data_IF_155843315722
#
_entry.id   IF_155843315722
#
_cell.length_a   1.000
_cell.length_b   1.000
_cell.length_c   1.000
_cell.angle_alpha   90.00
_cell.angle_beta   90.00
_cell.angle_gamma   90.00
#
_symmetry.space_group_name_H-M   'P 1'
#
loop_
_entity.id
_entity.type
_entity.pdbx_description
1 polymer ?
#
# COMPACT_ATOMS: atom_id res chain seq x y z
N UNK A 1 -5.71 -3.65 -20.90
CA UNK A 1 -6.42 -3.37 -19.02
C UNK A 1 -7.27 -2.07 -19.76
N UNK A 2 -8.63 -2.01 -19.95
CA UNK A 2 -8.75 -0.44 -20.07
C UNK A 2 -9.23 -0.39 -18.49
N UNK A 3 -8.87 1.18 -18.22
CA UNK A 3 -8.97 1.49 -17.03
C UNK A 3 -10.64 2.16 -16.66
N UNK A 4 -10.63 1.71 -15.44
CA UNK A 4 -11.92 2.00 -14.73
C UNK A 4 -11.90 3.23 -14.02
N UNK A 5 -12.34 4.27 -14.41
CA UNK A 5 -12.52 5.04 -13.69
C UNK A 5 -12.85 5.45 -12.44
N UNK A 6 -11.96 6.31 -11.67
CA UNK A 6 -12.08 5.63 -9.73
C UNK A 6 -11.41 4.40 -9.41
N UNK A 7 -10.84 3.13 -10.30
CA UNK A 7 -10.58 2.48 -9.79
C UNK A 7 -8.63 2.65 -9.86
N UNK A 8 -7.70 2.43 -9.06
CA UNK A 8 -6.71 2.89 -8.66
C UNK A 8 -5.48 1.97 -8.06
N UNK A 9 -6.50 0.54 -8.37
CA UNK A 9 -5.39 -0.74 -8.05
C UNK A 9 -5.00 -1.36 -9.47
N UNK A 10 -3.30 -1.35 -9.05
CA UNK A 10 -2.81 -1.94 -10.68
C UNK A 10 -2.33 -3.36 -9.86
N UNK A 11 -2.89 -4.02 -10.90
CA UNK A 11 -2.42 -5.65 -11.00
C UNK A 11 -1.03 -6.19 -12.16
N UNK A 12 -0.53 -4.92 -12.45
CA UNK A 12 0.78 -5.32 -13.10
C UNK A 12 2.08 -5.99 -11.76
N UNK A 13 2.49 -6.86 -11.49
CA UNK A 13 3.20 -7.50 -10.57
C UNK A 13 4.33 -8.27 -11.35
N UNK A 14 5.20 -8.37 -10.86
CA UNK A 14 6.67 -9.36 -10.79
C UNK A 14 7.15 -9.43 -9.33
N UNK A 15 7.58 -10.45 -8.94
CA UNK A 15 8.18 -11.07 -8.07
C UNK A 15 9.21 -9.90 -7.39
N UNK A 16 10.05 -9.50 -8.16
CA UNK A 16 10.72 -8.03 -7.60
C UNK A 16 9.93 -6.81 -7.19
N UNK A 17 8.92 -6.72 -8.19
CA UNK A 17 8.41 -5.04 -8.16
C UNK A 17 7.26 -5.43 -7.08
N UNK A 18 6.74 -6.39 -6.50
CA UNK A 18 6.10 -6.65 -5.15
C UNK A 18 7.60 -6.80 -4.07
N UNK A 19 8.38 -6.87 -3.86
CA UNK A 19 8.85 -6.94 -2.94
C UNK A 19 9.62 -5.00 -2.45
N UNK A 20 9.74 -4.59 -3.72
CA UNK A 20 10.07 -3.10 -3.72
C UNK A 20 8.72 -2.11 -3.54
N UNK A 21 7.99 -2.05 -3.93
CA UNK A 21 5.75 -1.58 -3.26
C UNK A 21 5.81 -2.21 -1.66
N UNK A 22 6.44 -3.10 -1.44
CA UNK A 22 6.17 -3.58 -0.02
C UNK A 22 6.67 -2.65 0.77
N UNK A 23 7.60 -2.30 0.65
CA UNK A 23 9.35 -1.27 0.95
C UNK A 23 8.82 -0.06 1.22
N UNK A 24 8.40 0.05 -0.22
CA UNK A 24 8.13 1.59 -0.49
C UNK A 24 7.15 2.25 0.39
N UNK A 25 5.66 1.27 0.39
CA UNK A 25 4.75 1.42 0.88
C UNK A 25 4.72 1.07 2.61
N UNK A 26 5.65 0.39 3.28
CA UNK A 26 6.12 0.53 4.58
C UNK A 26 7.09 2.11 4.80
N UNK A 27 7.60 2.45 3.96
CA UNK A 27 8.47 3.92 4.10
C UNK A 27 7.41 4.91 4.43
N UNK A 28 6.42 5.30 3.56
CA UNK A 28 5.40 5.65 2.68
C UNK A 28 4.97 5.94 4.44
N UNK A 29 4.31 4.69 5.08
CA UNK A 29 3.17 4.78 5.77
C UNK A 29 3.86 5.39 7.05
N UNK A 30 5.38 4.96 7.36
CA UNK A 30 6.00 5.46 8.37
C UNK A 30 6.20 6.97 8.52
N UNK A 31 6.79 7.52 7.35
CA UNK A 31 7.02 8.81 7.12
C UNK A 31 5.76 10.04 7.44
N UNK A 32 4.81 9.55 7.15
CA UNK A 32 3.61 10.04 7.35
C UNK A 32 3.61 9.81 8.61
N UNK A 33 3.40 8.84 9.43
CA UNK A 33 2.95 8.78 11.28
C UNK A 33 4.24 9.87 11.68
N UNK A 34 5.43 9.89 11.59
CA UNK A 34 6.25 10.79 11.41
C UNK A 34 6.08 11.85 11.86
N UNK A 35 5.80 12.70 10.49
CA UNK A 35 5.26 13.60 9.90
C UNK A 35 3.90 14.04 10.79
N UNK A 36 2.96 13.08 11.03
CA UNK A 36 1.71 14.08 11.70
C UNK A 36 2.27 14.44 13.10
N UNK A 37 3.03 12.75 13.95
CA UNK A 37 3.76 12.87 15.24
C UNK A 37 4.35 13.93 15.50
N UNK A 38 5.03 14.65 14.47
CA UNK A 38 6.15 15.96 14.28
C UNK A 38 5.30 17.20 14.73
N UNK A 39 4.12 17.12 14.22
CA UNK A 39 3.57 18.58 13.80
C UNK A 39 3.00 19.25 15.10
N UNK A 40 3.01 20.61 14.86
CA UNK A 40 3.15 21.67 16.46
C UNK A 40 1.93 21.87 16.18
N UNK A 41 1.23 21.77 14.81
CA UNK A 41 0.05 22.59 15.00
C UNK A 41 -0.97 21.36 14.58
N UNK A 42 -1.70 21.23 15.69
CA UNK A 42 -2.74 19.90 15.46
C UNK A 42 -3.95 20.45 15.55
N UNK A 43 -4.44 20.37 14.15
CA UNK A 43 -6.12 20.24 13.78
C UNK A 43 -6.42 19.25 12.52
N UNK A 44 -7.69 19.36 12.81
CA UNK A 44 -8.00 18.39 11.74
C UNK A 44 -7.91 18.32 10.25
N UNK A 45 -7.04 19.06 9.81
CA UNK A 45 -6.60 19.22 8.56
C UNK A 45 -5.37 18.70 8.63
N UNK A 46 -4.41 19.06 9.57
CA UNK A 46 -3.08 18.97 10.03
C UNK A 46 -2.93 16.97 9.88
N UNK A 47 -3.82 16.98 10.88
CA UNK A 47 -3.79 14.91 11.44
C UNK A 47 -4.78 14.18 10.84
N UNK A 48 -6.19 14.34 11.33
CA UNK A 48 -7.02 13.53 10.54
C UNK A 48 -7.65 13.66 9.19
N UNK A 49 -7.90 14.25 8.84
CA UNK A 49 -7.51 14.54 7.32
C UNK A 49 -6.73 14.03 6.32
N UNK A 50 -5.16 14.13 6.68
CA UNK A 50 -4.15 13.81 6.25
C UNK A 50 -3.83 12.13 6.19
N UNK A 51 -4.22 11.80 7.42
CA UNK A 51 -4.31 10.40 8.08
C UNK A 51 -5.52 10.08 7.08
N UNK A 52 -6.47 10.48 6.78
CA UNK A 52 -7.32 9.83 6.03
C UNK A 52 -7.31 9.61 4.63
N UNK A 53 -6.68 10.84 4.14
CA UNK A 53 -5.78 10.73 2.60
C UNK A 53 -5.18 9.38 2.33
N UNK A 54 -4.14 9.62 3.24
CA UNK A 54 -2.75 8.49 3.33
C UNK A 54 -3.44 7.06 3.19
N UNK A 55 -4.59 7.10 4.46
CA UNK A 55 -5.24 5.51 4.36
C UNK A 55 -6.07 4.90 3.29
N UNK A 56 -6.56 5.75 2.33
CA UNK A 56 -7.04 5.75 1.02
C UNK A 56 -6.12 4.92 0.26
N UNK A 57 -4.62 5.78 0.07
CA UNK A 57 -3.53 5.64 -0.53
C UNK A 57 -2.61 3.83 -0.44
N UNK A 58 -3.15 3.63 1.50
CA UNK A 58 -2.25 2.56 1.51
C UNK A 58 -3.08 1.35 1.47
N UNK A 59 -4.39 1.42 1.81
CA UNK A 59 -5.26 0.68 1.50
C UNK A 59 -5.32 0.02 -0.32
N UNK A 60 -5.74 0.94 -0.83
CA UNK A 60 -5.10 0.35 -2.27
C UNK A 60 -4.04 -0.05 -3.01
N UNK A 61 -3.27 0.33 -2.48
CA UNK A 61 -2.05 -0.06 -2.71
C UNK A 61 -1.62 -1.79 -2.15
N UNK A 62 -2.23 -1.58 -0.94
CA UNK A 62 -1.82 -2.58 0.22
C UNK A 62 -2.78 -4.17 -0.44
N UNK A 63 -4.05 -3.49 -1.17
CA UNK A 63 -4.76 -4.61 -1.84
C UNK A 63 -4.57 -4.96 -2.99
N UNK A 64 -3.18 -4.01 -3.77
CA UNK A 64 -2.84 -4.55 -4.60
C UNK A 64 -1.19 -5.54 -4.87
N UNK A 65 -1.18 -5.50 -3.27
CA UNK A 65 -0.13 -6.72 -3.06
C UNK A 65 -0.18 -8.00 -1.90
N UNK A 66 -1.74 -7.61 -1.56
CA UNK A 66 -1.92 -8.80 -0.78
C UNK A 66 -2.92 -9.63 -1.71
N UNK A 67 -3.62 -8.77 -2.55
CA UNK A 67 -5.10 -10.19 -3.00
C UNK A 67 -4.23 -10.91 -4.48
N UNK A 68 -3.37 -11.05 -4.94
CA UNK A 68 -2.66 -11.83 -6.08
C UNK A 68 -2.14 -13.12 -5.25
N UNK A 69 -1.90 -13.50 -3.98
CA UNK A 69 -1.89 -14.27 -3.04
C UNK A 69 -3.06 -15.46 -3.65
N UNK A 70 -4.23 -14.80 -3.30
CA UNK A 70 -5.23 -15.83 -4.06
C UNK A 70 -5.75 -15.89 -5.19
N UNK A 71 -5.67 -15.64 -6.20
CA UNK A 71 -5.96 -14.99 -7.70
C UNK A 71 -4.81 -15.72 -8.67
N UNK A 72 -3.52 -14.90 -8.33
CA UNK A 72 -2.43 -14.97 -9.29
C UNK A 72 -2.18 -16.72 -9.81
N UNK A 73 -1.97 -17.20 -10.68
CA UNK A 73 -1.62 -18.71 -11.61
C UNK A 73 -0.34 -19.03 -11.54
N UNK A 74 0.84 -17.86 -11.32
CA UNK A 74 1.80 -18.20 -10.86
C UNK A 74 2.28 -18.41 -8.93
N UNK A 75 2.80 -19.45 -8.79
CA UNK A 75 3.00 -19.91 -7.43
C UNK A 75 4.20 -18.61 -7.19
N UNK A 76 5.30 -18.28 -7.50
CA UNK A 76 6.35 -17.63 -7.46
C UNK A 76 5.49 -16.30 -6.93
N UNK A 77 4.92 -15.51 -7.30
CA UNK A 77 3.83 -14.34 -7.55
C UNK A 77 3.62 -14.26 -6.21
N UNK A 78 2.65 -15.82 -6.30
CA UNK A 78 1.75 -15.45 -4.60
C UNK A 78 2.47 -15.81 -3.51
N UNK A 79 3.72 -16.61 -3.53
CA UNK A 79 4.68 -16.54 -2.54
C UNK A 79 4.89 -15.26 -2.12
N UNK A 80 5.57 -14.29 -3.49
CA UNK A 80 5.65 -12.98 -3.04
C UNK A 80 4.54 -12.31 -2.32
N UNK A 81 3.30 -12.67 -2.77
CA UNK A 81 2.42 -11.78 -2.16
C UNK A 81 2.40 -12.00 -0.93
N UNK A 82 2.04 -13.34 -0.39
CA UNK A 82 2.33 -13.49 1.24
C UNK A 82 3.58 -13.01 1.92
N UNK A 83 4.67 -13.23 1.51
CA UNK A 83 5.82 -12.43 2.25
C UNK A 83 5.51 -11.02 2.15
N UNK A 84 4.80 -10.26 1.42
CA UNK A 84 4.44 -9.41 1.56
C UNK A 84 3.69 -8.84 2.49
N UNK A 85 2.25 -9.36 2.16
CA UNK A 85 1.33 -9.81 3.45
C UNK A 85 2.08 -9.84 4.91
N UNK A 86 2.89 -10.56 5.22
CA UNK A 86 3.43 -10.92 6.58
C UNK A 86 4.34 -9.61 6.67
N UNK A 87 4.81 -8.51 6.23
CA UNK A 87 5.61 -7.41 6.23
C UNK A 87 5.13 -6.59 6.78
N UNK A 88 3.46 -5.78 6.13
CA UNK A 88 2.50 -5.20 6.14
C UNK A 88 1.79 -5.70 7.10
N UNK A 89 1.31 -6.75 7.51
CA UNK A 89 0.72 -6.93 8.87
C UNK A 89 1.11 -6.67 10.08
#
# INVERSE_FOLDING_TARGET
>A
MSSVNGCHISWKISVENVDSRTSALIEKARSMYDAIASTSDVSWESTAQKLSLFEADYFTEKNALDFPQYVFPSKEIRDASVNSTRKIS
#
